data_IF_261889872094
#
_entry.id   IF_261889872094
#
_cell.length_a   1.000
_cell.length_b   1.000
_cell.length_c   1.000
_cell.angle_alpha   90.00
_cell.angle_beta   90.00
_cell.angle_gamma   90.00
#
_symmetry.space_group_name_H-M   'P 1'
#
loop_
_entity.id
_entity.type
_entity.pdbx_description
1 polymer ?
#
# COMPACT_ATOMS: atom_id res chain seq x y z
N UNK A 1 -0.74 -2.47 22.75
CA UNK A 1 0.16 -2.62 22.11
C UNK A 1 0.37 -1.54 21.50
N UNK A 2 1.39 -0.66 21.30
CA UNK A 2 1.16 0.86 20.23
C UNK A 2 1.63 0.66 18.95
N UNK A 3 0.64 1.04 18.27
CA UNK A 3 1.02 1.25 16.79
C UNK A 3 1.45 2.31 16.42
N UNK A 4 2.30 2.49 15.62
CA UNK A 4 3.62 3.50 14.81
C UNK A 4 2.91 3.17 13.05
N UNK A 5 2.01 3.98 12.84
CA UNK A 5 1.92 4.35 11.29
C UNK A 5 3.29 4.81 10.29
N UNK A 6 4.11 4.68 9.59
CA UNK A 6 4.93 5.34 9.15
C UNK A 6 4.40 5.63 7.91
N UNK A 7 4.15 6.93 6.72
CA UNK A 7 4.09 6.75 5.62
C UNK A 7 5.14 7.28 5.09
N UNK A 8 5.78 6.49 4.10
CA UNK A 8 6.75 6.49 3.18
C UNK A 8 7.03 7.34 2.67
N UNK A 9 8.06 7.93 2.35
CA UNK A 9 8.29 9.13 1.21
C UNK A 9 8.39 8.99 0.15
N UNK A 10 7.39 10.12 -0.56
CA UNK A 10 7.65 10.22 -1.53
C UNK A 10 8.46 11.02 -2.90
N UNK A 11 8.92 11.50 -1.87
CA UNK A 11 10.14 12.79 -2.80
C UNK A 11 11.73 11.97 -1.75
N UNK A 12 12.37 13.34 -1.74
CA UNK A 12 14.14 13.75 -1.21
C UNK A 12 13.66 14.46 0.12
N UNK A 13 12.34 14.35 0.50
CA UNK A 13 12.07 15.00 1.26
C UNK A 13 12.56 14.74 2.86
N UNK A 14 13.22 15.25 3.59
CA UNK A 14 13.67 14.49 4.83
C UNK A 14 12.98 13.87 5.91
N UNK A 15 11.71 14.08 6.04
CA UNK A 15 10.85 13.57 7.20
C UNK A 15 9.68 12.90 6.55
N UNK A 16 9.27 11.54 7.05
CA UNK A 16 8.02 11.12 6.83
C UNK A 16 7.08 11.44 8.15
N UNK A 17 5.63 11.31 7.38
CA UNK A 17 4.29 11.83 8.43
C UNK A 17 4.09 10.45 9.14
N UNK A 18 3.95 10.33 10.24
CA UNK A 18 3.40 9.56 11.22
C UNK A 18 2.10 9.63 12.07
N UNK A 19 1.21 8.50 12.16
CA UNK A 19 0.43 8.40 13.69
C UNK A 19 1.06 7.53 14.66
N UNK A 20 1.00 7.81 15.66
CA UNK A 20 0.78 6.92 16.78
C UNK A 20 -0.50 6.33 17.39
N UNK A 21 -0.86 5.01 17.79
CA UNK A 21 -2.21 4.97 17.80
C UNK A 21 -1.87 3.79 19.49
N UNK A 22 -2.23 3.98 20.28
CA UNK A 22 -2.31 2.73 21.47
C UNK A 22 -3.90 1.40 21.27
N UNK A 23 -4.77 1.70 20.38
CA UNK A 23 -5.46 0.70 20.41
C UNK A 23 -5.94 0.54 18.90
N UNK A 24 -5.12 1.16 18.05
CA UNK A 24 -4.97 1.04 16.37
C UNK A 24 -5.90 1.38 15.94
N UNK A 25 -7.11 2.18 16.19
CA UNK A 25 -8.08 2.69 15.61
C UNK A 25 -8.08 4.20 15.51
N UNK A 26 -7.75 4.95 17.06
CA UNK A 26 -7.78 6.30 17.38
C UNK A 26 -6.07 6.45 16.92
N UNK A 27 -6.02 7.89 16.47
CA UNK A 27 -4.67 8.94 16.53
C UNK A 27 -4.14 9.64 17.95
N UNK A 28 -3.19 8.77 18.77
CA UNK A 28 -3.02 9.48 20.08
C UNK A 28 -1.97 10.69 19.71
N UNK A 29 -1.02 10.63 18.34
CA UNK A 29 -0.28 11.52 18.28
C UNK A 29 0.15 11.64 16.81
N UNK A 30 0.24 12.71 16.33
CA UNK A 30 0.74 12.65 14.70
C UNK A 30 1.93 13.94 14.45
N UNK A 31 2.36 13.33 13.41
CA UNK A 31 3.27 14.24 12.96
C UNK A 31 4.34 14.45 12.07
N UNK A 32 4.92 14.78 11.82
CA UNK A 32 6.96 14.43 10.59
C UNK A 32 7.91 14.32 11.17
N UNK A 33 8.60 13.87 10.68
CA UNK A 33 9.85 13.91 11.23
C UNK A 33 11.18 13.03 10.06
N UNK A 34 12.14 13.01 10.31
CA UNK A 34 13.30 11.90 9.68
C UNK A 34 13.32 10.57 10.42
N UNK A 35 13.47 9.64 9.99
CA UNK A 35 13.32 8.23 10.45
C UNK A 35 14.24 8.16 12.15
N UNK A 36 15.38 8.86 12.10
CA UNK A 36 15.84 8.90 13.39
C UNK A 36 14.87 9.14 14.10
N UNK A 37 14.39 10.39 14.38
CA UNK A 37 13.66 11.03 15.51
C UNK A 37 12.09 10.28 15.45
N UNK A 38 12.00 9.63 14.72
CA UNK A 38 10.48 9.08 14.50
C UNK A 38 10.02 8.17 16.22
N UNK A 39 9.10 8.51 16.54
CA UNK A 39 8.69 8.02 18.07
C UNK A 39 9.08 6.43 18.34
N UNK A 40 9.26 6.43 19.30
CA UNK A 40 9.62 4.47 20.21
C UNK A 40 9.14 4.43 21.01
N UNK A 41 8.28 3.24 21.61
CA UNK A 41 7.56 3.17 22.77
C UNK A 41 7.97 1.58 23.02
N UNK A 42 7.73 0.85 23.86
CA UNK A 42 7.61 -0.32 24.66
C UNK A 42 6.98 -1.08 23.61
N UNK A 43 7.20 -2.57 23.07
CA UNK A 43 6.64 -3.03 22.23
C UNK A 43 5.02 -2.66 21.25
N UNK A 44 6.68 -1.53 20.41
CA UNK A 44 5.53 -0.93 19.46
C UNK A 44 5.54 -1.65 18.12
N UNK A 45 4.15 -1.99 17.21
CA UNK A 45 4.34 -2.25 15.94
C UNK A 45 4.60 -1.13 14.90
N UNK A 46 5.43 -1.27 13.82
CA UNK A 46 5.69 -0.31 13.30
C UNK A 46 5.41 -0.67 11.86
N UNK A 47 4.38 -0.02 11.09
CA UNK A 47 3.52 -0.31 10.39
C UNK A 47 3.94 0.39 8.90
N UNK A 48 4.68 0.56 7.58
CA UNK A 48 4.66 0.70 6.82
C UNK A 48 3.94 1.15 5.82
N UNK A 49 3.65 2.87 5.45
CA UNK A 49 2.31 2.82 4.75
C UNK A 49 2.74 3.65 3.44
N UNK A 50 2.52 2.78 2.38
CA UNK A 50 3.61 3.29 0.95
C UNK A 50 2.14 4.13 0.56
N UNK A 51 2.39 5.14 0.19
CA UNK A 51 1.85 6.38 -0.54
C UNK A 51 0.77 6.17 -1.47
N UNK A 52 -0.48 6.46 -1.85
CA UNK A 52 -1.41 6.09 -2.90
C UNK A 52 -0.29 6.41 -4.73
N UNK A 53 0.12 7.60 -4.73
CA UNK A 53 0.94 8.06 -5.99
C UNK A 53 1.82 6.89 -6.22
N UNK A 54 2.39 6.09 -5.20
CA UNK A 54 3.72 5.22 -5.75
C UNK A 54 3.04 3.98 -5.73
N UNK A 55 1.59 3.42 -5.69
CA UNK A 55 1.05 2.59 -6.24
C UNK A 55 -0.09 2.88 -7.92
N UNK A 56 0.28 1.22 -7.91
CA UNK A 56 -0.79 0.47 -9.11
C UNK A 56 -1.02 -0.13 -9.04
N UNK A 57 -2.83 0.21 -9.30
CA UNK A 57 -3.54 -1.62 -8.88
C UNK A 57 -3.86 -2.14 -9.94
N UNK A 58 -3.55 -3.59 -10.51
CA UNK A 58 -3.63 -4.36 -11.13
C UNK A 58 -5.04 -4.97 -10.88
N UNK A 59 -6.22 -5.52 -12.06
CA UNK A 59 -7.61 -7.05 -11.72
C UNK A 59 -6.65 -7.59 -12.34
N UNK A 60 -6.74 -8.85 -11.95
CA UNK A 60 -6.18 -9.67 -12.43
C UNK A 60 -6.97 -11.51 -11.87
N UNK A 61 -6.90 -12.75 -12.70
CA UNK A 61 -7.91 -14.03 -12.15
C UNK A 61 -6.74 -14.53 -11.67
N UNK A 62 -6.09 -14.90 -10.38
CA UNK A 62 -5.27 -15.91 -10.47
C UNK A 62 -5.38 -17.26 -10.74
N UNK A 63 -4.48 -17.95 -11.54
CA UNK A 63 -4.38 -19.82 -11.71
C UNK A 63 -4.81 -20.21 -10.81
N UNK A 64 -5.10 -21.67 -10.90
CA UNK A 64 -5.27 -22.99 -9.66
C UNK A 64 -3.63 -22.77 -9.27
N UNK A 65 -3.78 -22.17 -7.46
CA UNK A 65 -2.41 -22.39 -7.30
C UNK A 65 -1.64 -21.02 -6.68
N UNK A 66 -1.91 -20.11 -7.28
CA UNK A 66 -1.14 -18.84 -7.54
C UNK A 66 -1.55 -18.05 -5.93
N UNK A 67 -2.12 -18.75 -5.30
CA UNK A 67 -2.77 -17.77 -4.00
C UNK A 67 -1.48 -17.79 -2.89
N UNK A 68 -0.35 -18.65 -3.24
CA UNK A 68 0.77 -18.76 -2.09
C UNK A 68 1.69 -17.62 -1.94
N UNK A 69 1.04 -16.59 -1.45
CA UNK A 69 2.41 -15.78 -1.25
C UNK A 69 3.35 -15.75 -1.17
N UNK A 70 4.50 -14.75 -2.37
CA UNK A 70 5.25 -14.79 -2.35
C UNK A 70 6.14 -16.10 -3.01
N UNK A 71 5.66 -17.14 -3.91
CA UNK A 71 6.49 -17.72 -4.51
C UNK A 71 7.01 -17.27 -6.15
N UNK A 72 8.31 -17.76 -6.34
CA UNK A 72 8.60 -17.44 -7.55
C UNK A 72 8.25 -17.59 -8.65
N UNK A 73 7.51 -18.56 -8.61
CA UNK A 73 6.06 -19.11 -9.77
C UNK A 73 5.49 -18.31 -9.72
N UNK A 74 4.73 -17.38 -8.95
CA UNK A 74 3.70 -16.38 -8.26
C UNK A 74 4.43 -15.60 -9.52
N UNK A 75 5.20 -15.11 -9.51
CA UNK A 75 5.77 -13.57 -9.91
C UNK A 75 5.88 -13.76 -11.23
N UNK A 76 6.60 -15.05 -11.63
CA UNK A 76 6.50 -15.61 -13.44
C UNK A 76 4.95 -15.53 -14.01
N UNK A 77 3.90 -16.18 -12.93
CA UNK A 77 2.71 -16.23 -13.47
C UNK A 77 2.23 -14.56 -13.66
N UNK A 78 2.33 -13.65 -12.66
CA UNK A 78 2.03 -11.84 -12.67
C UNK A 78 2.52 -11.24 -14.06
N UNK A 79 3.73 -11.55 -13.90
CA UNK A 79 4.86 -11.35 -15.28
C UNK A 79 3.93 -11.39 -16.39
N UNK A 80 3.61 -12.54 -16.58
CA UNK A 80 3.10 -12.53 -18.19
C UNK A 80 1.55 -12.67 -18.22
N UNK A 81 0.88 -12.70 -17.01
CA UNK A 81 -0.50 -12.00 -16.83
C UNK A 81 -0.62 -9.99 -16.86
N UNK A 82 0.76 -9.60 -16.62
CA UNK A 82 0.71 -7.76 -16.45
C UNK A 82 1.16 -7.47 -17.49
N UNK A 83 2.27 -8.30 -18.10
CA UNK A 83 3.26 -7.85 -19.33
C UNK A 83 2.54 -6.61 -19.73
N UNK A 84 1.57 -7.22 -20.61
CA UNK A 84 1.35 -5.84 -21.45
C UNK A 84 0.55 -4.45 -21.05
N UNK A 85 0.15 -4.85 -19.98
CA UNK A 85 -0.50 -3.66 -18.53
C UNK A 85 0.09 -3.53 -18.09
N UNK A 86 2.20 -3.31 -17.71
CA UNK A 86 3.08 -2.95 -16.95
C UNK A 86 3.71 -1.85 -17.95
N UNK A 87 3.83 -0.86 -17.69
CA UNK A 87 4.87 0.04 -18.33
C UNK A 87 6.64 -0.26 -18.24
N UNK A 88 6.74 -0.47 -16.73
CA UNK A 88 7.86 -0.89 -16.49
C UNK A 88 8.31 -2.24 -16.53
N UNK A 89 9.58 -3.02 -16.69
CA UNK A 89 9.79 -4.34 -16.36
C UNK A 89 9.33 -5.10 -15.16
N UNK A 90 8.89 -5.95 -15.35
CA UNK A 90 8.27 -6.87 -14.03
C UNK A 90 9.57 -6.73 -13.04
N UNK A 91 11.06 -7.50 -13.49
CA UNK A 91 12.44 -7.40 -12.40
C UNK A 91 12.41 -6.56 -11.67
N UNK A 92 11.96 -4.58 -12.18
CA UNK A 92 12.07 -4.00 -11.33
C UNK A 92 10.66 -3.40 -10.17
N UNK A 93 9.53 -4.60 -10.77
CA UNK A 93 8.48 -4.14 -9.72
C UNK A 93 8.51 -4.89 -8.69
N UNK A 94 8.05 -4.59 -7.56
CA UNK A 94 7.13 -5.60 -6.91
C UNK A 94 5.54 -5.61 -6.75
N UNK A 95 5.15 -6.80 -6.02
CA UNK A 95 3.44 -7.42 -6.59
C UNK A 95 3.42 -7.63 -5.15
N UNK A 96 1.96 -6.86 -4.83
CA UNK A 96 1.30 -7.50 -3.37
C UNK A 96 -0.07 -7.74 -3.70
N UNK A 97 -0.31 -9.51 -3.34
CA UNK A 97 -2.04 -9.72 -3.88
C UNK A 97 -2.55 -9.21 -2.80
N UNK A 98 -4.12 -9.35 -2.78
CA UNK A 98 -4.84 -8.82 -1.88
C UNK A 98 -5.07 -9.64 -0.90
N UNK A 99 -5.26 -9.70 0.44
CA UNK A 99 -5.37 -10.32 1.10
C UNK A 99 -6.53 -11.44 1.07
N UNK A 100 -6.51 -12.55 1.74
CA UNK A 100 -7.59 -13.64 1.16
C UNK A 100 -7.89 -13.69 -0.36
N UNK A 101 -7.30 -13.72 -1.19
CA UNK A 101 -6.97 -13.90 -2.36
C UNK A 101 -7.91 -15.68 -2.73
N UNK A 102 -8.85 -15.81 -3.58
CA UNK A 102 -9.09 -17.15 -3.86
C UNK A 102 -8.49 -17.66 -5.15
N UNK A 103 -7.87 -18.68 -5.29
CA UNK A 103 -7.98 -19.34 -6.87
C UNK A 103 -8.95 -19.51 -7.79
N UNK A 104 -9.17 -18.93 -8.98
CA UNK A 104 -10.04 -18.54 -10.09
C UNK A 104 -11.17 -17.33 -9.64
N UNK A 105 -10.61 -16.57 -8.57
CA UNK A 105 -11.77 -15.59 -8.43
C UNK A 105 -10.54 -14.23 -9.36
N UNK A 106 -11.29 -13.21 -9.56
CA UNK A 106 -10.67 -11.67 -9.31
C UNK A 106 -10.20 -11.51 -8.04
N UNK A 107 -8.71 -11.01 -8.64
CA UNK A 107 -8.32 -10.36 -7.53
C UNK A 107 -7.40 -8.83 -7.27
N UNK A 108 -7.50 -8.19 -6.80
CA UNK A 108 -6.71 -6.87 -6.98
C UNK A 108 -5.01 -7.35 -6.50
N UNK A 109 -3.98 -6.45 -7.26
CA UNK A 109 -2.78 -6.80 -6.93
C UNK A 109 -1.72 -5.69 -7.01
N UNK A 110 -1.63 -4.77 -5.82
CA UNK A 110 -0.82 -3.82 -5.55
C UNK A 110 0.66 -4.18 -6.31
N UNK A 111 1.07 -2.97 -7.12
CA UNK A 111 2.03 -2.91 -7.93
C UNK A 111 3.25 -1.88 -7.24
N UNK A 112 4.30 -1.95 -7.20
CA UNK A 112 4.81 -0.83 -7.06
C UNK A 112 6.44 -0.54 -7.58
N UNK A 113 7.45 0.63 -7.91
CA UNK A 113 9.00 0.33 -7.67
C UNK A 113 9.70 -0.36 -6.75
N UNK A 114 10.35 -1.42 -6.72
CA UNK A 114 11.13 -2.58 -5.79
C UNK A 114 11.73 -1.91 -5.31
N UNK A 115 12.84 -1.29 -6.22
CA UNK A 115 14.20 -0.22 -5.84
C UNK A 115 13.81 0.49 -4.64
N UNK A 116 12.91 1.76 -5.02
CA UNK A 116 12.49 2.41 -3.90
C UNK A 116 12.12 1.79 -2.69
N UNK A 117 10.72 0.93 -2.75
CA UNK A 117 10.86 0.33 -1.16
C UNK A 117 11.20 -0.29 -0.76
N UNK A 118 12.51 -0.83 -1.15
CA UNK A 118 13.52 -1.34 -0.48
C UNK A 118 14.55 -0.50 0.08
N UNK A 119 14.39 0.49 -0.58
CA UNK A 119 15.27 2.35 -0.19
C UNK A 119 14.66 2.46 1.46
N UNK A 120 13.45 2.93 1.21
CA UNK A 120 13.22 3.54 2.29
C UNK A 120 12.91 2.44 3.68
N UNK A 121 12.27 1.09 3.06
CA UNK A 121 12.54 0.20 4.53
C UNK A 121 13.76 -0.08 5.02
N UNK A 122 14.77 -0.24 3.95
CA UNK A 122 16.26 -0.23 4.86
C UNK A 122 16.40 1.16 5.61
N UNK A 123 16.16 2.35 5.15
CA UNK A 123 16.24 3.68 6.29
C UNK A 123 15.34 3.52 7.07
N UNK A 124 14.16 3.43 7.19
CA UNK A 124 13.67 3.00 8.86
C UNK A 124 14.39 1.77 9.45
N UNK A 125 14.89 1.08 8.85
CA UNK A 125 15.49 -0.44 9.72
C UNK A 125 16.47 0.34 10.05
N UNK A 126 17.61 0.77 9.65
CA UNK A 126 18.97 1.64 9.53
C UNK A 126 19.08 2.90 10.85
N UNK A 127 17.39 3.16 11.03
CA UNK A 127 17.32 4.22 12.50
C UNK A 127 16.72 3.38 13.61
N UNK A 128 16.33 1.83 13.32
CA UNK A 128 15.82 0.92 14.77
C UNK A 128 14.97 0.67 14.27
N UNK A 129 14.20 1.34 13.21
CA UNK A 129 12.57 0.47 13.39
C UNK A 129 12.00 -0.56 12.13
N UNK A 130 11.88 -1.52 13.71
CA UNK A 130 10.73 -3.21 12.81
C UNK A 130 10.06 -3.40 12.17
N UNK A 131 10.27 -3.13 10.82
CA UNK A 131 9.03 -3.07 10.42
C UNK A 131 8.35 -4.35 10.43
N UNK A 132 6.74 -4.35 11.20
CA UNK A 132 5.85 -5.76 11.57
C UNK A 132 5.02 -5.46 9.68
N UNK A 133 4.77 -4.45 9.28
CA UNK A 133 3.60 -4.92 7.86
C UNK A 133 4.05 -3.63 6.75
N UNK A 134 3.68 -3.93 5.75
CA UNK A 134 3.25 -3.09 4.71
C UNK A 134 2.42 -2.82 4.21
N UNK A 135 1.34 -1.75 4.19
CA UNK A 135 0.66 -1.66 3.78
C UNK A 135 0.17 -0.78 2.71
N UNK A 136 -0.89 -0.73 1.76
CA UNK A 136 -0.71 0.30 1.35
C UNK A 136 -1.56 1.75 1.71
N UNK A 137 -1.60 2.76 1.76
CA UNK A 137 -2.48 4.19 1.94
C UNK A 137 -3.85 3.91 1.50
N UNK A 138 -4.05 3.47 0.76
CA UNK A 138 -5.64 3.39 -0.07
C UNK A 138 -5.31 2.19 -0.82
N UNK A 139 -6.48 0.95 -0.56
CA UNK A 139 -6.95 0.16 -1.09
C UNK A 139 -8.47 0.48 -2.59
N UNK A 140 -8.17 -0.40 -3.12
CA UNK A 140 -9.65 0.13 -4.09
C UNK A 140 -10.63 -0.99 -3.60
N UNK A 141 -11.69 -0.24 -3.13
CA UNK A 141 -12.95 -0.65 -2.83
C UNK A 141 -13.48 -2.33 -3.60
N UNK A 142 -14.14 -3.04 -2.45
CA UNK A 142 -14.57 -4.74 -3.66
C UNK A 142 -16.38 -3.88 -4.54
N UNK A 143 -15.61 -4.61 -5.66
CA UNK A 143 -16.80 -4.28 -6.61
C UNK A 143 -17.94 -5.15 -6.51
N UNK A 144 -18.97 -4.64 -6.26
CA UNK A 144 -20.40 -5.43 -6.16
C UNK A 144 -20.63 -6.40 -7.61
N UNK A 145 -21.29 -7.24 -7.38
CA UNK A 145 -21.65 -7.88 -8.40
C UNK A 145 -22.58 -7.60 -9.17
N UNK A 146 -22.34 -6.28 -10.08
CA UNK A 146 -23.91 -5.62 -10.32
C UNK A 146 -23.59 -4.42 -11.29
N UNK A 147 -22.78 -4.55 -12.18
CA UNK A 147 -22.67 -3.56 -13.41
C UNK A 147 -22.79 -1.86 -13.70
N UNK A 148 -23.16 -0.95 -12.56
CA UNK A 148 -23.33 0.03 -12.20
C UNK A 148 -21.97 0.87 -11.94
N UNK A 149 -21.54 1.64 -12.74
CA UNK A 149 -20.10 2.20 -11.87
C UNK A 149 -20.85 3.78 -11.47
N UNK A 150 -20.68 3.83 -9.76
CA UNK A 150 -20.82 4.82 -9.06
C UNK A 150 -20.32 6.04 -9.46
N UNK A 151 -20.95 7.04 -8.80
CA UNK A 151 -20.18 8.46 -8.87
C UNK A 151 -18.31 8.58 -8.34
N UNK A 152 -17.59 8.56 -8.85
CA UNK A 152 -16.36 8.95 -8.32
C UNK A 152 -16.64 9.41 -6.92
N UNK A 153 -16.11 9.09 -6.01
CA UNK A 153 -15.39 9.51 -4.63
C UNK A 153 -14.18 9.96 -4.77
N UNK A 154 -14.18 12.09 -4.79
CA UNK A 154 -12.59 12.43 -4.92
C UNK A 154 -12.62 12.78 -3.21
N UNK A 155 -11.86 12.64 -3.02
CA UNK A 155 -10.63 12.58 -2.20
C UNK A 155 -9.66 13.97 -1.82
N UNK A 156 -9.48 15.11 -1.31
CA UNK A 156 -8.68 15.87 -1.47
C UNK A 156 -8.01 15.54 -0.31
N UNK A 157 -6.67 15.73 -0.17
CA UNK A 157 -5.48 15.49 1.03
C UNK A 157 -4.56 16.07 1.06
N UNK A 158 -3.45 16.34 1.81
CA UNK A 158 -2.34 17.31 1.52
C UNK A 158 -2.36 18.61 2.42
N UNK A 159 -1.38 19.27 1.72
CA UNK A 159 -1.47 20.50 2.27
C UNK A 159 -1.78 21.51 1.25
N UNK A 160 -2.24 22.62 1.41
CA UNK A 160 -2.60 23.79 0.27
C UNK A 160 -0.83 24.19 -0.86
N UNK A 161 -0.09 23.73 -0.11
CA UNK A 161 0.86 23.44 -1.08
C UNK A 161 1.50 22.95 -1.79
N UNK A 162 0.36 21.52 -1.43
CA UNK A 162 1.03 19.82 -2.30
C UNK A 162 -0.31 19.19 -1.93
N UNK A 163 -1.35 19.61 -2.61
CA UNK A 163 -2.75 19.44 -2.79
C UNK A 163 -2.69 17.80 -3.52
N UNK A 164 -3.25 16.34 -2.89
CA UNK A 164 -3.31 15.31 -3.29
C UNK A 164 -4.70 15.33 -3.63
N UNK A 165 -5.29 15.03 -4.98
CA UNK A 165 -6.61 13.98 -5.20
C UNK A 165 -6.61 13.11 -5.99
N UNK A 166 -7.42 12.27 -4.94
CA UNK A 166 -7.71 10.88 -4.84
C UNK A 166 -8.67 10.66 -5.55
N UNK A 167 -9.03 10.26 -6.62
CA UNK A 167 -10.37 9.82 -7.18
C UNK A 167 -10.30 8.17 -6.95
N UNK A 168 -11.47 7.50 -5.87
CA UNK A 168 -11.59 6.30 -5.87
C UNK A 168 -12.87 6.66 -6.83
N UNK A 169 -13.17 5.19 -7.12
CA UNK A 169 -14.82 4.90 -7.99
C UNK A 169 -15.12 3.75 -6.65
N UNK A 170 -16.19 4.03 -6.24
CA UNK A 170 -16.88 3.32 -4.88
C UNK A 170 -18.42 2.16 -5.31
N UNK A 171 -18.21 1.12 -5.41
CA UNK A 171 -19.74 0.10 -5.42
C UNK A 171 -20.51 0.41 -4.31
N UNK A 172 -21.12 1.39 -4.07
CA UNK A 172 -22.38 1.40 -3.17
C UNK A 172 -23.17 0.68 -2.87
N UNK A 173 -24.00 -0.02 -1.89
CA UNK A 173 -24.82 -0.59 -1.38
C UNK A 173 -26.01 0.27 -0.91
N UNK A 174 -27.29 0.22 -1.14
CA UNK A 174 -27.94 0.91 -0.37
C UNK A 174 -29.37 -0.18 -0.16
N UNK A 175 -29.74 -0.27 0.90
CA UNK A 175 -30.29 -0.91 1.43
C UNK A 175 -32.07 -1.11 0.72
#
# INVERSE_FOLDING_TARGET
MTMLAILLSDSDTTGHAYAVSADGIAVDSHGAAPAALLPVAPRQEVVAVVPAGRLSWQRTTLPRGGHKADTPRLRAVLGGLLEERLLDDVESLHFAIEPHARAGAPVWVAVCEKAWLQGELRLLESAGHRIARVVPERSPLPLEAGGELPLPLVHVSGTPEQPLVTVATSGCSGV
#
